data_IF_150774855544
#
_entry.id   IF_150774855544
#
_cell.length_a   1.000
_cell.length_b   1.000
_cell.length_c   1.000
_cell.angle_alpha   90.00
_cell.angle_beta   90.00
_cell.angle_gamma   90.00
#
_symmetry.space_group_name_H-M   'P 1'
#
loop_
_entity.id
_entity.type
_entity.pdbx_description
1 polymer ?
#
# COMPACT_ATOMS: atom_id res chain seq x y z
N UNK A 1 5.08 -20.24 28.69
CA UNK A 1 4.96 -19.30 27.64
C UNK A 1 4.26 -20.48 26.78
N UNK A 2 2.46 -20.96 26.76
CA UNK A 2 2.49 -21.77 25.90
C UNK A 2 0.64 -21.58 26.98
N UNK A 3 0.56 -20.99 27.51
CA UNK A 3 -0.68 -20.20 28.13
C UNK A 3 -1.65 -19.05 27.39
N UNK A 4 -0.88 -18.72 26.75
CA UNK A 4 -1.43 -17.54 26.40
C UNK A 4 -1.77 -17.38 24.62
N UNK A 5 -1.32 -18.29 24.10
CA UNK A 5 -1.72 -18.43 22.69
C UNK A 5 -3.16 -19.25 22.53
N UNK A 6 -3.41 -20.01 23.94
CA UNK A 6 -4.47 -20.55 23.37
C UNK A 6 -6.57 -19.95 24.15
N UNK A 7 -6.04 -18.86 24.65
CA UNK A 7 -6.63 -17.87 24.83
C UNK A 7 -7.60 -17.01 23.45
N UNK A 8 -6.63 -16.47 22.78
CA UNK A 8 -6.60 -15.90 21.77
C UNK A 8 -7.49 -16.82 20.24
N UNK A 9 -7.28 -18.06 20.74
CA UNK A 9 -7.59 -18.34 18.65
C UNK A 9 -9.56 -19.83 19.86
N UNK A 10 -9.73 -19.52 21.29
CA UNK A 10 -10.99 -20.13 21.56
C UNK A 10 -11.75 -18.76 21.64
N UNK A 11 -11.25 -17.29 21.76
CA UNK A 11 -12.42 -16.34 21.56
C UNK A 11 -12.74 -16.06 20.19
N UNK A 12 -11.39 -16.30 19.10
CA UNK A 12 -12.03 -16.76 17.37
C UNK A 12 -12.58 -17.82 17.45
N UNK A 13 -12.47 -18.56 17.79
CA UNK A 13 -13.81 -19.88 17.27
C UNK A 13 -14.77 -19.74 18.54
N UNK A 14 -14.82 -19.32 19.52
CA UNK A 14 -16.44 -18.96 20.12
C UNK A 14 -17.08 -17.68 19.21
N UNK A 15 -16.20 -16.37 19.21
CA UNK A 15 -16.97 -15.81 18.29
C UNK A 15 -17.74 -16.16 16.80
N UNK A 16 -16.61 -17.49 15.97
CA UNK A 16 -17.26 -18.15 14.81
C UNK A 16 -17.95 -18.74 14.85
N UNK A 17 -18.32 -19.67 16.02
CA UNK A 17 -19.06 -20.29 16.68
C UNK A 17 -20.31 -20.00 16.93
N UNK A 18 -20.19 -18.35 17.21
CA UNK A 18 -21.46 -17.76 17.67
C UNK A 18 -21.97 -17.11 16.98
N UNK A 19 -21.49 -16.96 15.69
CA UNK A 19 -22.22 -16.16 14.36
C UNK A 19 -22.52 -17.46 13.81
N UNK A 20 -21.99 -18.71 13.86
CA UNK A 20 -22.79 -19.95 12.95
C UNK A 20 -23.74 -20.53 13.91
N UNK A 21 -24.20 -20.45 15.12
CA UNK A 21 -24.81 -21.31 15.62
C UNK A 21 -26.19 -20.77 16.16
N UNK A 22 -26.42 -19.27 15.42
CA UNK A 22 -27.38 -19.11 16.11
C UNK A 22 -28.54 -19.53 14.79
N UNK A 23 -29.71 -19.93 14.86
CA UNK A 23 -29.95 -20.83 14.09
C UNK A 23 -31.30 -19.65 14.05
N UNK A 24 -31.92 -19.27 12.63
CA UNK A 24 -32.89 -19.23 11.64
C UNK A 24 -34.18 -18.39 11.89
N UNK A 25 -34.25 -17.10 12.54
CA UNK A 25 -34.98 -16.23 13.01
C UNK A 25 -34.20 -14.34 12.85
N UNK A 26 -32.73 -13.95 12.40
CA UNK A 26 -32.27 -13.09 12.68
C UNK A 26 -31.59 -12.97 11.96
N UNK A 27 -31.82 -13.04 10.44
CA UNK A 27 -30.62 -12.80 9.64
C UNK A 27 -30.42 -11.06 9.47
N UNK A 28 -31.43 -10.76 9.40
CA UNK A 28 -30.97 -9.20 9.77
C UNK A 28 -29.75 -8.68 11.13
N UNK A 29 -30.59 -9.24 12.20
CA UNK A 29 -29.47 -9.32 13.29
C UNK A 29 -27.82 -9.12 12.94
N UNK A 30 -27.68 -10.51 12.12
CA UNK A 30 -26.29 -11.05 11.87
C UNK A 30 -25.53 -10.47 11.05
N UNK A 31 -26.67 -9.63 9.55
CA UNK A 31 -25.76 -8.68 9.15
C UNK A 31 -25.68 -7.48 9.41
N UNK A 32 -26.01 -7.00 9.98
CA UNK A 32 -26.20 -5.89 11.47
C UNK A 32 -24.55 -6.22 11.54
N UNK A 33 -24.61 -7.17 12.46
CA UNK A 33 -23.52 -7.59 13.19
C UNK A 33 -22.15 -7.43 12.28
N UNK A 34 -22.02 -8.10 11.26
CA UNK A 34 -20.90 -8.05 10.20
C UNK A 34 -20.56 -6.67 9.89
N UNK A 35 -21.75 -5.79 9.30
CA UNK A 35 -21.90 -4.38 9.12
C UNK A 35 -20.56 -3.65 10.29
N UNK A 36 -21.09 -3.62 11.36
CA UNK A 36 -20.70 -3.05 12.20
C UNK A 36 -19.18 -3.36 12.65
N UNK A 37 -18.81 -5.07 12.43
CA UNK A 37 -17.28 -5.42 12.34
C UNK A 37 -16.50 -4.80 11.50
N UNK A 38 -16.87 -4.95 10.00
CA UNK A 38 -16.22 -4.40 8.86
C UNK A 38 -16.09 -2.76 9.20
N UNK A 39 -16.97 -2.29 9.53
CA UNK A 39 -16.97 -0.72 9.91
C UNK A 39 -15.49 -0.43 10.74
N UNK A 40 -15.71 -1.23 12.18
CA UNK A 40 -14.29 -1.07 13.37
C UNK A 40 -13.08 -1.22 12.36
N UNK A 41 -12.94 -2.89 11.74
CA UNK A 41 -11.47 -3.01 11.02
C UNK A 41 -11.32 -1.69 10.27
N UNK A 42 -11.92 -1.03 9.72
CA UNK A 42 -11.96 0.10 8.49
C UNK A 42 -11.61 1.49 9.31
N UNK A 43 -12.02 1.63 10.55
CA UNK A 43 -11.92 2.70 11.11
C UNK A 43 -10.34 2.47 12.28
N UNK A 44 -10.07 1.09 12.64
CA UNK A 44 -8.99 0.85 13.16
C UNK A 44 -7.80 0.91 11.94
N UNK A 45 -8.14 0.42 10.86
CA UNK A 45 -7.02 0.88 9.73
C UNK A 45 -7.06 2.14 9.38
N UNK A 46 -7.83 3.11 9.75
CA UNK A 46 -7.72 4.66 9.11
C UNK A 46 -6.59 5.23 10.76
N UNK A 47 -7.57 4.72 12.10
CA UNK A 47 -6.38 5.09 13.40
C UNK A 47 -4.89 4.64 12.77
N UNK A 48 -4.40 3.32 12.48
CA UNK A 48 -3.25 2.71 12.37
C UNK A 48 -2.23 3.68 11.33
N UNK A 49 -2.85 3.99 9.81
CA UNK A 49 -2.57 4.44 8.99
C UNK A 49 -2.28 5.90 9.20
N UNK A 50 -3.00 6.48 10.01
CA UNK A 50 -2.81 7.98 10.15
C UNK A 50 -1.66 8.15 11.62
N UNK A 51 -1.86 7.36 12.57
CA UNK A 51 -0.10 7.06 13.42
C UNK A 51 1.06 6.87 12.51
N UNK A 52 0.91 5.92 11.45
CA UNK A 52 1.72 5.79 10.40
C UNK A 52 2.26 6.81 10.14
N UNK A 53 1.39 7.68 9.18
CA UNK A 53 1.10 9.10 8.57
C UNK A 53 2.43 10.00 9.67
N UNK A 54 1.90 10.42 10.71
CA UNK A 54 2.06 11.24 11.64
C UNK A 54 3.52 10.18 12.13
N UNK A 55 4.08 9.32 12.35
CA UNK A 55 5.54 8.59 12.57
C UNK A 55 6.18 9.18 11.42
N UNK A 56 6.05 8.96 10.20
CA UNK A 56 6.44 8.71 9.07
C UNK A 56 6.96 10.90 8.55
N UNK A 57 5.98 11.11 9.13
CA UNK A 57 6.25 12.30 8.55
C UNK A 57 6.76 13.18 9.58
N UNK A 58 7.43 13.24 10.98
CA UNK A 58 7.83 13.79 11.89
C UNK A 58 8.86 12.94 12.01
N UNK A 59 9.03 11.33 12.23
CA UNK A 59 10.31 10.61 12.95
C UNK A 59 11.18 10.32 11.70
N UNK A 60 10.48 9.82 10.53
CA UNK A 60 11.19 8.56 9.73
C UNK A 60 11.42 9.83 8.36
N UNK A 61 11.09 10.98 8.13
CA UNK A 61 10.96 11.98 7.34
C UNK A 61 12.34 12.69 7.71
N UNK A 62 13.02 12.75 8.65
CA UNK A 62 13.77 13.77 9.10
C UNK A 62 14.95 13.59 10.24
N UNK A 63 15.92 13.63 9.81
CA UNK A 63 17.26 13.85 10.91
C UNK A 63 17.89 14.72 11.62
N UNK A 64 17.91 14.86 13.04
CA UNK A 64 18.64 15.81 13.46
C UNK A 64 20.40 16.18 13.85
N UNK A 65 20.73 17.12 12.99
CA UNK A 65 21.99 17.19 12.78
C UNK A 65 22.59 18.73 13.19
N UNK A 66 23.80 18.65 14.07
CA UNK A 66 23.96 19.83 15.24
C UNK A 66 22.23 20.42 15.49
N UNK A 67 21.65 19.86 16.26
CA UNK A 67 20.19 20.38 16.54
C UNK A 67 19.27 21.07 15.84
N UNK A 68 19.75 20.81 13.87
CA UNK A 68 18.94 21.55 13.38
C UNK A 68 17.80 20.17 12.32
N UNK A 69 16.68 20.19 12.51
CA UNK A 69 16.37 19.11 11.67
C UNK A 69 16.27 19.31 10.29
N UNK A 70 17.45 18.35 9.36
CA UNK A 70 17.23 18.04 7.99
C UNK A 70 16.96 16.88 7.47
N UNK A 71 15.63 17.51 6.19
CA UNK A 71 15.26 16.59 4.90
C UNK A 71 15.88 16.04 4.34
N UNK A 72 16.94 15.29 4.24
CA UNK A 72 17.68 14.93 2.92
C UNK A 72 16.93 13.83 2.27
N UNK A 73 17.32 13.58 0.95
CA UNK A 73 16.44 13.26 -0.06
C UNK A 73 16.77 11.09 0.02
N UNK A 74 17.99 10.88 0.95
CA UNK A 74 18.13 9.87 0.98
C UNK A 74 16.88 9.03 1.89
N UNK A 75 16.34 9.55 2.86
CA UNK A 75 15.90 9.18 3.94
C UNK A 75 14.16 9.58 3.68
N UNK A 76 13.91 10.23 2.99
CA UNK A 76 12.89 10.84 1.99
C UNK A 76 11.33 9.61 1.53
N UNK A 77 10.56 9.84 3.04
CA UNK A 77 9.37 8.44 2.99
C UNK A 77 8.31 9.40 2.22
N UNK A 78 7.97 10.40 1.48
CA UNK A 78 6.59 11.35 1.03
C UNK A 78 5.73 10.33 -0.01
N UNK A 79 6.53 9.26 -0.70
CA UNK A 79 5.61 8.45 -1.61
C UNK A 79 4.58 7.51 -0.25
N UNK A 80 5.27 7.22 0.59
CA UNK A 80 4.84 6.28 1.97
C UNK A 80 3.58 7.17 2.52
N UNK A 81 3.97 8.08 2.94
CA UNK A 81 2.80 9.40 3.36
C UNK A 81 1.83 9.74 2.41
N UNK A 82 2.13 9.88 1.13
CA UNK A 82 0.99 9.86 0.43
C UNK A 82 0.07 8.41 0.24
N UNK A 83 0.74 7.12 0.33
CA UNK A 83 0.17 5.81 0.35
C UNK A 83 -0.46 5.91 1.48
N UNK A 84 0.05 6.00 3.08
CA UNK A 84 -0.83 5.76 3.96
C UNK A 84 -2.09 7.09 4.24
N UNK A 85 -1.72 8.04 3.77
CA UNK A 85 -3.14 9.21 4.00
C UNK A 85 -4.13 8.68 2.95
N UNK A 86 -3.85 8.01 1.67
CA UNK A 86 -4.88 7.22 0.68
C UNK A 86 -5.43 6.32 1.52
N UNK A 87 -4.80 5.05 1.93
CA UNK A 87 -5.35 4.13 2.20
C UNK A 87 -6.32 4.65 3.92
N UNK A 88 -5.61 5.70 4.31
CA UNK A 88 -6.32 5.89 5.57
C UNK A 88 -7.57 6.76 5.19
N UNK A 89 -7.98 7.84 4.19
CA UNK A 89 -9.34 8.38 3.40
C UNK A 89 -9.90 7.68 3.34
N UNK A 90 -9.34 6.10 2.19
CA UNK A 90 -10.69 5.04 1.40
C UNK A 90 -10.89 4.14 3.04
N UNK A 91 -9.93 4.18 3.71
CA UNK A 91 -10.66 3.35 5.35
C UNK A 91 -11.97 3.83 5.67
N UNK A 92 -11.65 5.34 5.89
CA UNK A 92 -12.50 6.25 6.83
C UNK A 92 -14.00 6.11 5.70
N UNK A 93 -13.71 6.45 4.30
CA UNK A 93 -14.82 6.13 3.59
C UNK A 93 -15.83 4.84 3.90
N UNK A 94 -15.03 3.68 3.79
CA UNK A 94 -15.08 2.23 3.79
C UNK A 94 -16.08 1.94 5.18
N UNK A 95 -15.36 3.05 6.39
CA UNK A 95 -15.78 2.60 7.39
C UNK A 95 -17.13 3.62 7.72
N UNK A 96 -17.32 4.38 7.03
CA UNK A 96 -18.84 5.09 7.43
C UNK A 96 -19.85 4.74 6.42
N UNK A 97 -19.19 4.36 5.27
CA UNK A 97 -20.33 3.13 4.34
C UNK A 97 -20.94 1.74 5.30
N UNK A 98 -20.27 1.20 5.54
CA UNK A 98 -20.62 0.32 6.52
C UNK A 98 -21.62 0.30 7.82
N UNK A 99 -21.31 1.69 8.35
CA UNK A 99 -22.65 1.91 9.04
C UNK A 99 -24.08 2.35 9.06
N UNK A 100 -23.73 3.44 7.69
CA UNK A 100 -24.96 4.17 6.84
C UNK A 100 -25.61 3.08 5.99
N UNK A 101 -25.19 2.03 5.90
CA UNK A 101 -25.79 1.13 5.01
C UNK A 101 -25.82 0.06 4.93
N UNK A 102 -25.84 -0.42 6.91
CA UNK A 102 -26.15 -2.05 7.26
C UNK A 102 -27.11 -2.39 6.98
N UNK A 103 -28.00 -2.37 5.64
CA UNK A 103 -28.77 -2.99 5.23
C UNK A 103 -28.36 -3.45 3.27
N UNK A 104 -26.62 -3.61 3.14
CA UNK A 104 -26.21 -3.38 1.84
C UNK A 104 -26.45 -5.12 1.75
N UNK A 105 -26.54 -5.95 2.52
CA UNK A 105 -26.24 -7.63 2.05
C UNK A 105 -27.74 -8.22 1.45
N UNK A 106 -28.84 -7.82 2.02
CA UNK A 106 -30.02 -8.22 1.47
C UNK A 106 -30.54 -8.30 -0.29
N UNK A 107 -30.49 -7.10 -0.65
CA UNK A 107 -30.98 -6.89 -2.34
C UNK A 107 -30.35 -5.93 -2.75
N UNK A 108 -30.30 -6.49 -4.44
CA UNK A 108 -29.55 -5.82 -5.60
C UNK A 108 -29.41 -4.16 -5.14
N UNK A 109 -28.17 -4.27 -5.24
CA UNK A 109 -27.28 -2.94 -5.97
C UNK A 109 -27.80 -1.45 -5.83
N UNK A 110 -27.96 -0.71 -4.45
CA UNK A 110 -27.49 0.68 -4.64
C UNK A 110 -26.67 1.09 -3.58
N UNK A 111 -25.36 1.14 -4.10
CA UNK A 111 -23.97 1.25 -3.80
C UNK A 111 -24.23 2.63 -3.81
N UNK A 112 -24.30 3.89 -2.90
CA UNK A 112 -24.47 5.36 -3.11
C UNK A 112 -23.56 5.72 -4.42
N UNK A 113 -24.19 6.34 -5.19
CA UNK A 113 -23.59 6.81 -6.29
C UNK A 113 -22.47 7.57 -6.16
N UNK A 114 -22.39 8.10 -5.24
CA UNK A 114 -21.43 8.65 -4.75
C UNK A 114 -20.16 8.24 -4.25
N UNK A 115 -20.50 7.02 -3.75
CA UNK A 115 -19.83 6.31 -2.46
C UNK A 115 -18.67 5.12 -3.13
N UNK A 116 -19.60 4.50 -4.93
CA UNK A 116 -18.37 3.75 -5.11
C UNK A 116 -17.46 4.32 -6.09
N UNK A 117 -17.71 5.04 -6.70
CA UNK A 117 -16.93 5.92 -8.11
C UNK A 117 -15.67 6.83 -6.48
N UNK A 118 -16.12 6.89 -5.59
CA UNK A 118 -15.17 7.99 -4.59
C UNK A 118 -14.16 6.63 -4.20
N UNK A 119 -14.71 5.56 -3.62
CA UNK A 119 -13.78 4.41 -3.35
C UNK A 119 -12.74 3.79 -4.21
N UNK A 120 -13.27 3.57 -5.39
CA UNK A 120 -12.54 3.50 -6.85
C UNK A 120 -11.25 3.90 -6.91
N UNK A 121 -11.62 5.30 -6.86
CA UNK A 121 -10.59 6.12 -7.32
C UNK A 121 -9.98 6.18 -6.26
N UNK A 122 -9.87 5.81 -4.77
CA UNK A 122 -9.00 6.15 -4.04
C UNK A 122 -8.45 4.90 -3.60
N UNK A 123 -8.50 3.79 -4.30
CA UNK A 123 -8.46 2.58 -4.53
C UNK A 123 -7.04 2.36 -5.64
N UNK A 124 -7.35 3.36 -6.98
CA UNK A 124 -6.24 3.56 -7.93
C UNK A 124 -4.98 3.95 -7.30
N UNK A 125 -5.49 4.95 -6.36
CA UNK A 125 -4.32 6.20 -6.20
C UNK A 125 -3.74 5.40 -4.89
N UNK A 126 -4.09 4.51 -4.46
CA UNK A 126 -3.54 3.54 -2.99
C UNK A 126 -2.57 2.47 -3.67
N UNK A 127 -2.78 1.80 -4.85
CA UNK A 127 -2.12 1.00 -5.96
C UNK A 127 -0.90 1.66 -6.08
N UNK A 128 -1.13 2.61 -7.16
CA UNK A 128 -0.84 3.42 -7.33
C UNK A 128 0.67 4.61 -6.42
N UNK A 129 0.32 4.95 -5.28
CA UNK A 129 1.11 5.40 -4.83
C UNK A 129 1.83 4.25 -3.76
N UNK A 130 1.30 3.05 -3.63
CA UNK A 130 2.10 1.79 -3.04
C UNK A 130 3.27 1.55 -4.57
N UNK A 131 2.86 1.52 -5.43
CA UNK A 131 3.94 1.20 -6.29
C UNK A 131 4.68 2.07 -6.95
N UNK A 132 4.95 3.53 -6.81
CA UNK A 132 5.71 4.37 -6.89
C UNK A 132 6.80 4.66 -5.51
N UNK A 133 6.13 4.00 -3.75
CA UNK A 133 6.60 4.19 -3.09
C UNK A 133 7.64 3.01 -2.87
N UNK A 134 7.33 1.75 -3.68
CA UNK A 134 8.01 0.23 -4.09
C UNK A 134 9.32 0.89 -4.63
N UNK A 135 8.81 1.36 -5.98
CA UNK A 135 9.89 1.62 -7.01
C UNK A 135 11.26 2.75 -6.66
N UNK A 136 10.34 3.68 -5.73
CA UNK A 136 11.36 4.39 -5.31
C UNK A 136 12.58 4.06 -4.29
N UNK A 137 12.08 2.67 -3.23
CA UNK A 137 12.96 2.00 -2.40
C UNK A 137 13.51 1.24 -3.33
N UNK A 138 13.43 0.59 -4.63
CA UNK A 138 14.77 0.08 -5.18
C UNK A 138 15.27 0.55 -5.98
N UNK A 139 14.71 2.29 -6.31
CA UNK A 139 16.06 3.36 -7.13
C UNK A 139 16.87 3.80 -6.14
N UNK A 140 16.40 4.10 -5.10
CA UNK A 140 17.15 5.39 -3.81
C UNK A 140 17.97 4.39 -2.84
N UNK A 141 17.41 2.96 -2.48
CA UNK A 141 18.01 2.34 -1.33
C UNK A 141 18.29 1.21 -1.41
N UNK A 142 18.20 0.85 -2.69
CA UNK A 142 19.25 -0.40 -3.17
C UNK A 142 20.10 -0.45 -4.29
N UNK A 143 20.54 0.92 -4.15
CA UNK A 143 21.66 1.65 -5.51
C UNK A 143 22.80 1.53 -4.43
N UNK A 144 22.88 2.13 -2.77
CA UNK A 144 23.56 3.18 -2.54
C UNK A 144 23.69 4.37 -2.54
N UNK A 145 23.59 5.35 -1.99
CA UNK A 145 23.39 6.88 -2.11
C UNK A 145 24.89 7.41 -2.89
N UNK A 146 25.89 6.77 -2.53
CA UNK A 146 27.40 6.78 -2.70
C UNK A 146 27.42 7.08 -4.44
N UNK A 147 26.41 5.79 -4.80
CA UNK A 147 26.47 5.44 -6.36
C UNK A 147 25.90 6.23 -7.49
N UNK A 148 24.31 6.42 -6.68
CA UNK A 148 24.10 7.77 -7.28
C UNK A 148 24.45 9.23 -7.20
N UNK A 149 25.54 9.07 -6.15
CA UNK A 149 25.95 10.81 -6.63
C UNK A 149 27.16 10.79 -7.49
N UNK A 150 28.23 9.65 -7.40
CA UNK A 150 29.05 8.98 -8.49
C UNK A 150 28.57 8.61 -9.75
N UNK A 151 27.50 8.25 -9.99
CA UNK A 151 27.22 8.16 -11.31
C UNK A 151 26.36 9.37 -11.74
N UNK A 152 25.96 10.25 -11.50
CA UNK A 152 25.82 11.70 -11.18
C UNK A 152 26.87 12.89 -11.89
N UNK A 153 27.81 12.59 -11.05
CA UNK A 153 29.60 13.34 -11.18
C UNK A 153 30.04 12.26 -12.31
N UNK A 154 30.16 10.94 -12.34
CA UNK A 154 30.31 10.71 -14.16
C UNK A 154 29.54 11.10 -15.26
N UNK A 155 28.52 10.81 -14.95
CA UNK A 155 27.35 11.39 -15.89
C UNK A 155 27.74 12.86 -17.00
N UNK A 156 28.10 13.69 -15.81
CA UNK A 156 28.81 15.23 -16.35
C UNK A 156 30.29 14.61 -16.79
N UNK A 157 30.83 13.54 -17.34
CA UNK A 157 32.13 14.03 -17.03
C UNK A 157 31.85 13.00 -18.35
N UNK A 158 31.57 11.78 -18.99
CA UNK A 158 31.61 11.18 -19.97
C UNK A 158 30.21 10.67 -20.78
N UNK A 159 30.76 11.43 -22.22
CA UNK A 159 29.23 10.74 -23.27
C UNK A 159 29.42 9.12 -23.65
N UNK A 160 30.36 8.35 -22.76
CA UNK A 160 30.46 7.05 -23.05
C UNK A 160 30.02 5.81 -21.84
N UNK A 161 28.60 5.89 -22.08
CA UNK A 161 28.27 4.29 -21.68
C UNK A 161 27.10 3.95 -22.07
N UNK A 162 27.01 3.39 -22.98
CA UNK A 162 25.34 2.67 -23.60
C UNK A 162 24.32 2.00 -22.81
N UNK A 163 24.91 1.17 -22.25
CA UNK A 163 24.68 0.36 -21.09
C UNK A 163 24.08 1.58 -20.22
N UNK A 164 24.06 2.90 -19.88
CA UNK A 164 23.58 3.68 -18.83
C UNK A 164 22.50 4.15 -19.50
N UNK A 165 22.49 4.64 -20.66
CA UNK A 165 21.24 5.01 -21.18
C UNK A 165 20.08 3.76 -21.38
N UNK A 166 20.35 2.65 -21.37
CA UNK A 166 19.74 1.75 -21.12
C UNK A 166 18.92 1.52 -19.81
N UNK A 167 19.74 1.54 -18.73
CA UNK A 167 19.02 1.67 -17.21
C UNK A 167 17.63 2.88 -17.13
N UNK A 168 18.46 4.00 -17.63
CA UNK A 168 17.29 5.37 -17.06
C UNK A 168 16.26 5.20 -18.09
N UNK A 169 16.70 4.68 -19.36
CA UNK A 169 15.45 4.53 -20.09
C UNK A 169 14.06 3.25 -19.76
N UNK A 170 14.86 2.68 -19.35
CA UNK A 170 13.77 1.27 -18.74
C UNK A 170 13.20 1.71 -17.26
N UNK A 171 13.93 2.58 -16.37
CA UNK A 171 13.20 3.69 -14.97
C UNK A 171 12.37 4.31 -15.32
N UNK A 172 12.62 5.75 -16.58
CA UNK A 172 11.30 5.83 -17.26
C UNK A 172 10.07 5.38 -17.53
N UNK A 173 10.28 4.43 -17.97
CA UNK A 173 9.65 3.52 -18.92
C UNK A 173 8.94 2.75 -17.16
N UNK A 174 9.08 2.46 -16.35
CA UNK A 174 8.44 1.67 -14.92
C UNK A 174 7.16 2.45 -14.82
N UNK A 175 7.86 4.17 -14.05
CA UNK A 175 7.18 5.36 -13.64
C UNK A 175 6.13 5.43 -14.90
N UNK A 176 6.50 5.29 -15.96
CA UNK A 176 4.94 5.62 -16.95
C UNK A 176 4.01 4.76 -16.75
N UNK A 177 4.48 3.54 -17.11
CA UNK A 177 3.66 2.18 -17.26
C UNK A 177 2.68 2.24 -15.96
N UNK A 178 3.16 2.33 -14.76
CA UNK A 178 2.10 2.78 -13.65
C UNK A 178 1.42 3.27 -14.02
N UNK A 179 1.51 5.51 -14.28
CA UNK A 179 0.86 5.83 -14.62
C UNK A 179 -0.12 5.52 -15.49
N UNK A 180 0.50 5.28 -16.50
CA UNK A 180 -0.70 4.90 -17.69
C UNK A 180 -1.49 4.07 -17.45
N UNK A 181 -1.53 2.68 -16.91
CA UNK A 181 -2.47 2.08 -16.09
C UNK A 181 -3.59 2.39 -15.30
N UNK A 182 -3.02 3.48 -14.24
CA UNK A 182 -3.97 4.13 -13.13
C UNK A 182 -4.60 5.21 -14.24
N UNK A 183 -3.99 5.61 -15.19
CA UNK A 183 -4.74 6.49 -16.41
C UNK A 183 -5.91 5.97 -17.21
N UNK A 184 -5.65 4.69 -17.53
CA UNK A 184 -6.21 3.68 -17.86
C UNK A 184 -7.29 3.13 -17.33
N UNK A 185 -6.99 3.00 -15.49
CA UNK A 185 -8.35 2.49 -15.17
C UNK A 185 -9.22 3.70 -14.65
N UNK A 186 -8.80 4.91 -14.12
CA UNK A 186 -9.41 6.27 -14.30
C UNK A 186 -10.09 6.93 -15.44
N UNK A 187 -9.72 6.42 -16.58
CA UNK A 187 -10.58 6.78 -18.16
C UNK A 187 -11.65 5.26 -17.90
N UNK A 188 -11.52 4.12 -17.57
CA UNK A 188 -12.36 3.13 -17.25
C UNK A 188 -13.29 3.10 -16.11
N UNK A 189 -13.22 3.91 -15.24
CA UNK A 189 -14.34 4.06 -14.41
C UNK A 189 -14.99 5.83 -14.79
N UNK A 190 -14.10 6.42 -15.69
CA UNK A 190 -15.55 7.53 -16.09
C UNK A 190 -16.18 7.14 -17.38
N UNK A 191 -15.82 6.48 -17.67
CA UNK A 191 -16.42 5.51 -18.99
C UNK A 191 -17.51 4.94 -18.43
N UNK A 192 -17.63 3.91 -17.25
CA UNK A 192 -18.53 3.48 -16.79
C UNK A 192 -19.38 3.93 -16.31
N UNK A 193 -18.94 5.18 -15.15
CA UNK A 193 -19.59 6.46 -15.30
C UNK A 193 -21.10 6.77 -15.78
N UNK A 194 -20.21 7.64 -17.03
CA UNK A 194 -21.10 8.41 -18.44
C UNK A 194 -22.23 7.15 -18.74
N UNK A 195 -22.07 5.46 -19.05
CA UNK A 195 -22.74 4.89 -19.49
C UNK A 195 -23.99 4.54 -18.50
N UNK A 196 -25.22 4.54 -19.20
CA UNK A 196 -26.74 4.56 -18.62
C UNK A 196 -27.15 3.24 -19.64
N UNK A 197 -26.71 2.32 -20.49
CA UNK A 197 -27.70 1.30 -20.79
C UNK A 197 -27.15 -0.01 -19.83
N UNK A 198 -27.84 -0.37 -19.73
CA UNK A 198 -28.14 -1.48 -18.31
C UNK A 198 -26.67 -2.67 -19.18
N UNK A 199 -27.37 -3.09 -20.61
CA UNK A 199 -26.83 -4.05 -21.03
C UNK A 199 -25.05 -4.15 -21.15
N UNK A 200 -24.84 -3.01 -20.87
CA UNK A 200 -23.18 -2.52 -21.45
C UNK A 200 -22.20 -2.57 -19.82
N UNK A 201 -22.95 -1.91 -18.79
CA UNK A 201 -23.00 -1.86 -17.68
C UNK A 201 -21.70 -3.00 -16.80
N UNK A 202 -22.04 -3.77 -17.41
CA UNK A 202 -21.36 -5.47 -16.33
C UNK A 202 -20.09 -5.43 -17.37
N UNK A 203 -19.96 -5.40 -18.83
CA UNK A 203 -18.92 -5.84 -19.47
C UNK A 203 -18.06 -4.40 -19.02
N UNK A 204 -18.40 -3.15 -18.97
CA UNK A 204 -17.49 -2.32 -18.28
C UNK A 204 -16.86 -2.22 -16.83
N UNK A 205 -17.60 -2.85 -16.16
CA UNK A 205 -17.58 -3.46 -14.59
C UNK A 205 -16.08 -3.98 -14.78
N UNK A 206 -16.21 -5.31 -15.45
CA UNK A 206 -15.24 -6.12 -16.20
C UNK A 206 -14.01 -5.47 -16.13
N UNK A 207 -14.22 -4.66 -17.30
CA UNK A 207 -13.12 -3.91 -18.02
C UNK A 207 -12.34 -3.08 -17.12
N UNK A 208 -13.02 -2.24 -16.34
CA UNK A 208 -12.68 -1.25 -15.16
C UNK A 208 -11.97 -2.49 -14.44
N UNK A 209 -12.22 -3.90 -13.18
CA UNK A 209 -11.85 -4.44 -12.71
C UNK A 209 -10.20 -5.35 -13.04
N UNK A 210 -10.70 -5.59 -14.23
CA UNK A 210 -9.39 -5.88 -15.11
C UNK A 210 -8.08 -4.51 -15.63
N UNK A 211 -8.81 -3.79 -15.36
CA UNK A 211 -7.43 -2.51 -15.72
C UNK A 211 -6.70 -2.70 -13.74
N UNK A 212 -7.79 -2.33 -12.76
CA UNK A 212 -7.51 -2.78 -11.47
C UNK A 212 -6.57 -3.59 -10.98
N UNK A 213 -7.13 -4.62 -11.39
CA UNK A 213 -6.01 -6.27 -11.49
C UNK A 213 -4.76 -6.12 -12.31
N UNK A 214 -4.25 -5.65 -13.41
CA UNK A 214 -3.39 -5.27 -14.04
C UNK A 214 -2.45 -4.32 -13.30
N UNK A 215 -3.22 -3.52 -12.41
CA UNK A 215 -1.81 -2.34 -11.81
C UNK A 215 -1.50 -3.05 -10.43
N UNK A 216 -2.43 -4.45 -10.17
CA UNK A 216 -1.87 -4.97 -8.98
C UNK A 216 -1.14 -5.66 -9.10
N UNK A 217 -1.11 -6.52 -10.21
CA UNK A 217 -0.15 -7.45 -10.99
C UNK A 217 1.35 -6.79 -11.19
N UNK A 218 1.26 -5.79 -11.68
CA UNK A 218 2.45 -4.92 -11.92
C UNK A 218 2.98 -4.50 -10.23
N UNK A 219 2.51 -4.30 -9.47
CA UNK A 219 2.74 -4.46 -8.10
C UNK A 219 3.84 -5.55 -7.79
N UNK A 220 3.25 -6.70 -7.66
CA UNK A 220 3.68 -7.55 -7.33
C UNK A 220 4.80 -8.26 -8.32
N UNK A 221 4.59 -7.94 -9.68
CA UNK A 221 6.38 -8.19 -10.69
C UNK A 221 6.97 -7.20 -10.25
N UNK A 222 7.07 -5.74 -9.61
CA UNK A 222 7.69 -4.80 -9.16
C UNK A 222 8.32 -5.77 -7.79
N UNK A 223 7.62 -6.28 -6.61
CA UNK A 223 7.74 -6.79 -5.86
C UNK A 223 9.37 -8.00 -6.19
N UNK A 224 8.89 -8.51 -6.93
CA UNK A 224 9.61 -10.16 -7.49
C UNK A 224 10.78 -9.21 -7.50
N UNK A 225 11.07 -8.37 -8.88
CA UNK A 225 12.21 -7.74 -9.25
C UNK A 225 12.81 -7.06 -7.62
N UNK A 226 12.44 -6.61 -6.89
CA UNK A 226 12.75 -5.78 -5.91
C UNK A 226 13.82 -7.28 -5.15
N UNK A 227 13.43 -8.05 -4.67
CA UNK A 227 13.47 -9.44 -4.13
C UNK A 227 14.64 -9.82 -4.81
N UNK A 228 14.54 -10.19 -5.80
CA UNK A 228 15.35 -11.16 -6.99
C UNK A 228 16.76 -10.03 -7.32
N UNK A 229 16.59 -8.82 -7.05
CA UNK A 229 17.92 -8.17 -7.16
C UNK A 229 19.10 -8.28 -5.90
N UNK A 230 20.24 -8.92 -6.76
CA UNK A 230 21.35 -9.05 -5.98
C UNK A 230 21.58 -7.92 -5.19
N UNK A 231 21.99 -7.60 -3.98
CA UNK A 231 22.65 -6.33 -3.44
C UNK A 231 24.31 -6.52 -3.07
N UNK A 232 25.05 -6.41 -4.17
CA UNK A 232 26.58 -6.19 -3.82
C UNK A 232 26.99 -5.38 -3.03
N UNK A 233 26.39 -5.43 -1.63
CA UNK A 233 26.80 -4.63 -1.02
C UNK A 233 26.32 -3.15 0.09
N UNK A 234 25.39 -2.82 -0.91
CA UNK A 234 24.92 -1.45 -0.25
C UNK A 234 22.98 -1.23 -0.58
N UNK A 235 22.33 -2.07 -0.79
CA UNK A 235 21.14 -2.44 -0.99
C UNK A 235 20.32 -2.60 0.25
N UNK A 236 18.68 -2.62 0.68
CA UNK A 236 17.91 -3.43 1.60
C UNK A 236 18.28 -4.61 1.73
N UNK A 237 18.23 -4.97 3.55
CA UNK A 237 18.47 -5.83 4.21
C UNK A 237 17.43 -7.25 3.31
N UNK A 238 18.27 -8.18 3.82
CA UNK A 238 17.26 -9.52 3.16
C UNK A 238 16.01 -9.45 3.87
N UNK A 239 15.98 -8.99 5.08
CA UNK A 239 14.94 -9.11 5.82
C UNK A 239 13.78 -8.04 5.78
N UNK A 240 14.41 -6.82 5.12
CA UNK A 240 13.69 -5.85 4.58
C UNK A 240 13.09 -6.29 3.44
N UNK A 241 13.06 -6.79 2.52
CA UNK A 241 12.66 -7.29 1.45
C UNK A 241 11.40 -8.05 1.50
N UNK A 242 12.15 -9.23 2.58
CA UNK A 242 10.92 -10.37 2.98
C UNK A 242 9.75 -9.30 3.76
N UNK A 243 10.01 -8.95 4.42
CA UNK A 243 8.81 -7.60 5.46
C UNK A 243 7.93 -7.23 4.26
N UNK A 244 8.96 -6.03 2.95
CA UNK A 244 7.96 -5.79 1.80
C UNK A 244 7.03 -7.07 1.24
N UNK A 245 7.69 -7.91 0.74
CA UNK A 245 7.31 -8.69 -0.10
C UNK A 245 5.95 -9.73 0.46
N UNK A 246 5.99 -9.72 2.00
CA UNK A 246 5.02 -10.02 2.91
C UNK A 246 4.05 -8.96 2.63
N UNK A 247 4.27 -7.86 2.95
CA UNK A 247 3.71 -6.86 3.26
C UNK A 247 2.51 -6.16 1.96
N UNK A 248 3.01 -6.43 1.04
CA UNK A 248 2.35 -6.38 -0.17
C UNK A 248 1.35 -7.53 -0.76
N UNK A 249 1.87 -9.09 -0.59
CA UNK A 249 0.66 -10.15 0.02
C UNK A 249 -0.22 -10.04 0.08
N UNK A 250 -0.01 -9.57 1.60
CA UNK A 250 -1.16 -9.30 2.59
C UNK A 250 -2.24 -8.25 1.99
N UNK A 251 -1.63 -7.29 1.16
CA UNK A 251 -2.98 -6.52 0.56
C UNK A 251 -3.90 -7.10 -0.06
N UNK A 252 -3.02 -8.05 -1.19
CA UNK A 252 -3.85 -8.74 -2.01
C UNK A 252 -5.08 -9.61 -1.60
N UNK A 253 -5.56 -9.87 -0.87
CA UNK A 253 -6.88 -10.43 -0.51
C UNK A 253 -8.10 -9.46 -0.32
N UNK A 254 -7.49 -8.29 0.13
CA UNK A 254 -8.75 -6.93 0.26
C UNK A 254 -8.69 -6.50 -0.95
N UNK A 255 -8.05 -6.84 -2.17
CA UNK A 255 -8.03 -6.03 -3.14
C UNK A 255 -9.14 -7.04 -4.28
N UNK A 256 -9.17 -7.91 -3.63
CA UNK A 256 -10.94 -8.79 -4.63
C UNK A 256 -12.13 -8.37 -3.99
N UNK A 257 -12.73 -8.14 -4.82
CA UNK A 257 -14.45 -7.46 -4.39
C UNK A 257 -15.05 -8.81 -3.85
N UNK A 258 -15.76 -8.25 -3.01
CA UNK A 258 -16.58 -9.00 -2.04
C UNK A 258 -17.61 -10.02 -2.98
N UNK A 259 -17.98 -9.72 -4.63
CA UNK A 259 -18.86 -10.21 -4.83
C UNK A 259 -17.93 -11.95 -5.78
N UNK A 260 -16.99 -10.91 -6.24
CA UNK A 260 -16.07 -12.22 -6.51
C UNK A 260 -15.72 -13.51 -4.96
N UNK A 261 -15.38 -13.25 -4.04
CA UNK A 261 -15.56 -13.71 -2.77
C UNK A 261 -16.65 -14.27 -2.81
N UNK A 262 -17.94 -14.17 -3.30
CA UNK A 262 -18.96 -14.94 -3.39
C UNK A 262 -19.11 -15.63 -4.28
N UNK A 263 -18.19 -15.60 -5.08
CA UNK A 263 -18.40 -16.65 -6.42
C UNK A 263 -17.96 -17.62 -6.07
N UNK A 264 -16.51 -17.09 -5.59
CA UNK A 264 -15.48 -18.56 -6.42
C UNK A 264 -14.63 -18.96 -4.57
N UNK A 265 -15.13 -18.24 -3.20
CA UNK A 265 -14.70 -19.36 -2.42
C UNK A 265 -16.09 -19.81 -1.68
N UNK A 266 -17.33 -19.64 -2.03
CA UNK A 266 -18.26 -19.86 -0.95
C UNK A 266 -19.07 -21.34 -1.61
N UNK A 267 -18.59 -21.50 -2.47
CA UNK A 267 -19.40 -22.80 -3.03
C UNK A 267 -18.86 -23.96 -2.56
N UNK A 268 -17.76 -24.15 -1.31
CA UNK A 268 -17.20 -25.60 -0.91
C UNK A 268 -16.57 -25.71 0.30
N UNK A 269 -17.01 -24.48 0.43
CA UNK A 269 -15.57 -24.29 2.41
C UNK A 269 -16.77 -24.19 3.38
N UNK A 270 -15.79 -25.00 4.41
CA UNK A 270 -17.37 -24.92 5.87
C UNK A 270 -16.83 -23.25 6.08
N UNK A 271 -16.18 -22.24 5.93
CA UNK A 271 -16.53 -20.73 6.30
C UNK A 271 -17.21 -19.66 5.74
N UNK A 272 -18.23 -19.30 6.39
CA UNK A 272 -19.43 -18.47 6.01
C UNK A 272 -18.30 -17.36 5.30
N UNK A 273 -19.22 -17.15 4.19
CA UNK A 273 -18.27 -16.37 3.13
C UNK A 273 -18.00 -14.80 3.67
N UNK A 274 -18.81 -13.73 4.15
CA UNK A 274 -18.78 -12.51 5.01
C UNK A 274 -17.33 -12.62 6.20
N UNK A 275 -17.07 -13.76 6.70
CA UNK A 275 -15.84 -14.13 7.57
C UNK A 275 -14.45 -14.16 6.91
N UNK A 276 -14.77 -14.61 5.87
CA UNK A 276 -12.92 -14.58 4.84
C UNK A 276 -12.77 -13.06 4.33
N UNK A 277 -14.24 -12.62 4.43
CA UNK A 277 -14.22 -10.91 3.76
C UNK A 277 -13.51 -10.22 4.76
N UNK A 278 -13.85 -10.57 5.64
CA UNK A 278 -13.80 -9.49 7.12
C UNK A 278 -12.12 -10.27 7.99
N UNK A 279 -11.86 -11.58 7.04
CA UNK A 279 -9.56 -11.81 7.36
C UNK A 279 -9.09 -10.82 6.88
N UNK A 280 -9.60 -10.97 5.20
CA UNK A 280 -9.16 -10.45 4.15
C UNK A 280 -9.07 -8.86 4.35
N UNK A 281 -10.02 -8.12 5.13
CA UNK A 281 -9.48 -6.78 5.36
C UNK A 281 -8.45 -7.05 6.78
N UNK A 282 -8.54 -7.59 7.92
CA UNK A 282 -7.89 -7.19 8.50
C UNK A 282 -6.61 -7.86 8.42
N UNK A 283 -6.08 -8.29 7.50
CA UNK A 283 -5.01 -8.34 6.95
C UNK A 283 -4.13 -7.10 6.47
N UNK A 284 -4.80 -6.30 5.87
CA UNK A 284 -4.65 -4.72 6.09
C UNK A 284 -3.83 -4.22 6.97
N UNK A 285 -4.33 -4.30 7.91
CA UNK A 285 -3.94 -4.09 9.66
C UNK A 285 -2.61 -4.57 9.65
N UNK A 286 -2.14 -5.91 9.22
CA UNK A 286 -1.23 -6.54 9.48
C UNK A 286 -0.66 -6.12 8.49
N UNK A 287 -0.47 -5.94 7.55
CA UNK A 287 0.18 -5.31 6.09
C UNK A 287 0.85 -3.45 6.43
N UNK A 288 -0.06 -2.85 7.05
CA UNK A 288 0.07 -1.46 7.50
C UNK A 288 1.46 -1.32 8.49
N UNK A 289 1.45 -2.58 9.37
CA UNK A 289 2.49 -2.51 10.70
C UNK A 289 3.83 -3.44 10.23
N UNK A 290 3.33 -4.67 8.91
CA UNK A 290 4.75 -4.43 8.24
C UNK A 290 5.46 -3.88 7.33
N UNK A 291 4.33 -2.38 6.75
CA UNK A 291 5.50 -1.19 6.22
C UNK A 291 5.98 -0.32 7.05
N UNK A 292 5.03 -0.06 8.24
CA UNK A 292 5.75 0.48 8.88
C UNK A 292 7.19 -0.21 9.90
N UNK A 293 7.35 -1.06 9.64
CA UNK A 293 8.26 -2.08 10.41
C UNK A 293 10.01 -1.91 9.21
N UNK A 294 9.16 -2.02 7.87
CA UNK A 294 10.27 -1.54 6.75
C UNK A 294 11.05 -0.33 6.90
N UNK A 295 10.03 0.69 7.63
CA UNK A 295 10.32 2.20 6.89
C UNK A 295 11.35 2.44 8.53
N UNK A 296 10.92 1.85 9.53
CA UNK A 296 11.40 1.74 10.51
C UNK A 296 13.01 1.50 10.54
N UNK A 297 12.61 0.13 9.78
CA UNK A 297 14.14 -0.01 9.70
C UNK A 297 15.20 0.12 8.41
N UNK A 298 14.50 0.62 7.53
CA UNK A 298 15.41 2.02 6.50
C UNK A 298 15.73 2.73 7.18
N UNK A 299 14.90 3.22 8.00
CA UNK A 299 15.13 4.91 8.63
C UNK A 299 16.59 4.68 9.32
N UNK A 300 16.58 3.19 10.15
CA UNK A 300 17.83 3.50 11.29
C UNK A 300 19.19 3.31 10.09
N UNK A 301 18.90 2.15 9.25
CA UNK A 301 20.18 2.14 8.33
C UNK A 301 20.72 2.97 7.40
N UNK A 302 20.09 3.77 7.19
CA UNK A 302 19.91 5.33 6.27
C UNK A 302 21.03 6.16 7.31
N UNK A 303 20.24 6.42 8.20
CA UNK A 303 20.05 7.74 9.29
C UNK A 303 22.02 8.16 9.40
N UNK A 304 22.81 7.13 9.65
CA UNK A 304 23.97 7.43 9.90
C UNK A 304 24.65 7.91 8.90
N UNK A 305 24.79 7.20 7.22
CA UNK A 305 25.10 7.54 6.25
C UNK A 305 24.28 9.25 5.65
N UNK A 306 23.31 9.47 6.19
CA UNK A 306 22.46 10.47 6.00
C UNK A 306 23.29 11.68 6.72
N UNK A 307 23.53 11.54 7.72
CA UNK A 307 24.27 12.77 8.79
C UNK A 307 25.62 12.84 8.40
N UNK A 308 26.36 11.62 8.09
CA UNK A 308 27.77 12.17 7.66
C UNK A 308 27.50 12.78 6.11
N UNK A 309 26.85 12.91 5.35
CA UNK A 309 26.61 13.25 4.54
C UNK A 309 25.70 14.84 4.26
N UNK A 310 25.29 14.92 5.62
CA UNK A 310 24.97 16.35 5.70
C UNK A 310 26.07 17.43 6.33
N UNK A 311 26.87 16.67 7.39
CA UNK A 311 28.31 16.87 7.54
C UNK A 311 29.46 17.63 6.51
N UNK A 312 29.54 16.47 5.74
CA UNK A 312 30.22 16.15 4.63
C UNK A 312 30.07 17.96 3.75
N UNK A 313 28.57 18.03 3.64
CA UNK A 313 28.30 19.25 2.89
C UNK A 313 28.25 20.15 3.63
N UNK A 314 27.93 21.32 4.83
CA UNK A 314 28.39 21.46 5.23
C UNK A 314 29.61 22.35 5.86
N UNK A 315 30.51 21.19 5.62
CA UNK A 315 32.19 21.06 5.62
C UNK A 315 32.62 22.02 4.27
N UNK A 316 32.28 21.31 3.27
CA UNK A 316 32.30 21.81 1.94
C UNK A 316 31.81 23.19 1.55
N UNK A 317 30.76 23.55 1.76
CA UNK A 317 30.15 24.85 1.95
C UNK A 317 30.82 26.06 3.18
N UNK A 318 31.31 25.99 4.12
CA UNK A 318 32.26 26.47 4.77
C UNK A 318 33.74 27.02 4.27
N UNK A 319 34.30 25.75 3.76
CA UNK A 319 35.83 26.04 3.13
C UNK A 319 35.53 26.57 1.82
N UNK A 320 34.39 26.78 0.78
CA UNK A 320 34.21 27.51 -0.17
C UNK A 320 34.21 29.36 0.44
N UNK A 321 33.50 29.72 1.50
CA UNK A 321 33.34 30.86 2.23
C UNK A 321 34.77 31.38 2.60
N UNK A 322 35.34 30.27 3.13
CA UNK A 322 36.56 31.07 3.46
C UNK A 322 37.85 31.27 2.43
N UNK A 323 37.32 30.95 0.90
CA UNK A 323 38.02 31.08 0.07
C UNK A 323 38.17 31.86 -0.55
N UNK A 324 36.89 32.92 -0.48
CA UNK A 324 36.42 33.89 -1.09
C UNK A 324 36.86 34.95 -0.56
#
# INVERSE_FOLDING_TARGET
MYKLCHLSTKNISSLTFYLLNTTSTDNSAKENTLCNINAGINFALFGICTISLILTCWKFNSITVLNIRVRPTAISNILWIFYFSILGIRSMILGIAYIDNGHILEENTVIPKILFPTENVFKILEVLFLSWALEYQRKHRSRGFIQDELEQFNDRTDESSKSFRLSKKVLKTTYNIFTAQAVLCLASLAVFLLENKKDKIEYLYWTFHGCVWSLCISCIVLMFVIVLHRTIDEGPSILTKVFLFFGVVLTLPADIPLFIWKQCMFQGLLLPGPVCYITAQALLIIAVVVFMAVLMREFHRLKEEAQWNVIDQAESYYNITESM
#
